data_IF_645405417003
#
_entry.id   IF_645405417003
#
_cell.length_a   1.000
_cell.length_b   1.000
_cell.length_c   1.000
_cell.angle_alpha   90.00
_cell.angle_beta   90.00
_cell.angle_gamma   90.00
#
_symmetry.space_group_name_H-M   'P 1'
#
loop_
_entity.id
_entity.type
_entity.pdbx_description
1 polymer ?
#
# COMPACT_ATOMS: atom_id res chain seq x y z
N UNK A 1 35.85 8.62 56.26
CA UNK A 1 35.22 9.20 54.44
C UNK A 1 35.25 8.32 53.59
N UNK A 2 35.98 7.06 53.85
CA UNK A 2 35.50 6.02 53.14
C UNK A 2 34.40 5.45 52.79
N UNK A 3 33.36 5.80 54.08
CA UNK A 3 31.87 4.82 53.66
C UNK A 3 30.91 5.48 53.58
N UNK A 4 31.42 6.88 53.24
CA UNK A 4 30.58 7.64 52.30
C UNK A 4 31.06 7.82 50.86
N UNK A 5 32.09 7.65 50.14
CA UNK A 5 32.74 7.17 49.08
C UNK A 5 31.93 5.50 48.33
N UNK A 6 32.07 4.72 49.28
CA UNK A 6 31.51 3.59 49.12
C UNK A 6 29.61 3.29 48.31
N UNK A 7 29.08 4.13 49.10
CA UNK A 7 27.95 4.63 49.34
C UNK A 7 27.83 5.24 48.04
N UNK A 8 28.04 6.59 47.54
CA UNK A 8 27.98 7.44 46.75
C UNK A 8 28.26 6.21 45.11
N UNK A 9 29.13 5.22 45.03
CA UNK A 9 29.88 4.82 43.96
C UNK A 9 28.78 3.63 43.77
N UNK A 10 28.08 2.73 44.84
CA UNK A 10 26.83 1.93 44.63
C UNK A 10 25.78 2.70 44.22
N UNK A 11 25.55 3.87 45.06
CA UNK A 11 24.01 4.49 43.89
C UNK A 11 24.50 4.83 42.50
N UNK A 12 25.25 5.20 42.74
CA UNK A 12 25.62 5.55 40.76
C UNK A 12 25.40 4.63 40.08
N UNK A 13 25.70 2.71 40.92
CA UNK A 13 26.25 1.94 39.79
C UNK A 13 24.80 1.31 39.87
N UNK A 14 23.80 1.84 40.77
CA UNK A 14 22.59 1.22 40.45
C UNK A 14 21.69 1.97 39.67
N UNK A 15 21.90 3.19 39.54
CA UNK A 15 21.45 4.22 38.64
C UNK A 15 21.48 3.72 37.13
N UNK A 16 23.16 3.43 36.51
CA UNK A 16 23.56 2.86 35.40
C UNK A 16 22.90 1.69 35.06
N UNK A 17 22.56 0.94 36.22
CA UNK A 17 21.73 -0.23 36.06
C UNK A 17 20.30 -0.40 35.26
N UNK A 18 19.98 0.54 36.21
CA UNK A 18 18.20 1.20 36.17
C UNK A 18 18.19 1.70 34.58
N UNK A 19 18.97 2.53 34.45
CA UNK A 19 19.09 3.53 33.24
C UNK A 19 19.34 2.31 31.51
N UNK A 20 19.94 1.55 32.45
CA UNK A 20 20.91 0.82 31.00
C UNK A 20 19.36 -0.73 30.43
N UNK A 21 18.85 -0.86 31.86
CA UNK A 21 17.46 -1.51 31.58
C UNK A 21 16.22 -0.81 30.92
N UNK A 22 16.24 0.37 31.72
CA UNK A 22 15.08 1.45 31.21
C UNK A 22 15.63 1.92 29.48
N UNK A 23 16.69 1.76 28.98
CA UNK A 23 17.12 1.97 27.53
C UNK A 23 16.60 0.98 26.77
N UNK A 24 17.12 -0.65 27.39
CA UNK A 24 16.52 -2.01 26.76
C UNK A 24 14.93 -2.21 26.38
N UNK A 25 14.98 -1.41 27.66
CA UNK A 25 12.98 -1.06 26.96
C UNK A 25 12.36 -0.91 26.42
N UNK A 26 13.13 0.44 26.61
CA UNK A 26 12.51 1.35 24.81
C UNK A 26 13.00 0.79 23.89
N UNK A 27 14.17 0.85 23.41
CA UNK A 27 15.01 0.12 22.44
C UNK A 27 13.70 -1.31 21.75
N UNK A 28 13.24 -2.42 22.81
CA UNK A 28 11.94 -3.11 22.59
C UNK A 28 10.78 -2.59 22.31
N UNK A 29 10.29 -1.79 22.50
CA UNK A 29 9.40 -0.69 22.35
C UNK A 29 9.12 -0.44 21.33
N UNK A 30 10.58 0.24 20.75
CA UNK A 30 10.82 0.60 19.42
C UNK A 30 10.83 -0.26 18.39
N UNK A 31 11.40 -1.34 18.54
CA UNK A 31 11.25 -2.59 17.89
C UNK A 31 10.40 -3.25 17.44
N UNK A 32 8.98 -3.45 18.40
CA UNK A 32 7.58 -3.69 18.56
C UNK A 32 6.94 -2.61 17.65
N UNK A 33 6.79 -1.43 18.08
CA UNK A 33 5.86 -0.54 17.20
C UNK A 33 6.93 -0.12 15.69
N UNK A 34 7.73 -0.52 14.93
CA UNK A 34 8.49 -0.85 13.76
C UNK A 34 7.61 -2.12 12.93
N UNK A 35 7.98 -2.90 13.81
CA UNK A 35 7.37 -4.68 13.15
C UNK A 35 5.74 -4.46 13.39
N UNK A 36 4.71 -3.52 14.22
CA UNK A 36 3.31 -3.35 13.91
C UNK A 36 3.14 -2.39 13.01
N UNK A 37 4.00 -1.68 12.41
CA UNK A 37 3.54 -0.23 11.46
C UNK A 37 3.88 -1.48 10.15
N UNK A 38 5.13 -1.95 10.15
CA UNK A 38 5.38 -2.82 8.76
C UNK A 38 4.17 -3.72 8.25
N UNK A 39 3.65 -4.27 9.35
CA UNK A 39 2.48 -5.24 9.31
C UNK A 39 1.30 -4.62 8.81
N UNK A 40 0.90 -3.53 9.33
CA UNK A 40 -0.36 -2.59 9.31
C UNK A 40 0.16 -1.86 7.92
N UNK A 41 1.08 -1.41 7.12
CA UNK A 41 1.01 -0.98 5.91
C UNK A 41 1.44 -2.12 4.87
N UNK A 42 1.83 -3.59 5.12
CA UNK A 42 1.77 -4.57 4.01
C UNK A 42 0.17 -5.30 3.68
N UNK A 43 -0.52 -4.60 4.87
CA UNK A 43 -1.64 -5.12 5.08
C UNK A 43 -2.75 -3.87 4.22
N UNK A 44 -2.50 -2.64 4.51
CA UNK A 44 -2.98 -1.79 3.45
C UNK A 44 -2.43 -1.96 2.14
N UNK A 45 -1.57 -1.97 1.69
CA UNK A 45 -0.87 -2.67 0.12
C UNK A 45 -1.21 -3.70 -0.61
N UNK A 46 -2.01 -4.63 0.40
CA UNK A 46 -1.98 -6.25 -0.51
C UNK A 46 -3.48 -5.80 -0.77
N UNK A 47 -4.34 -5.60 -0.22
CA UNK A 47 -5.37 -5.77 -0.79
C UNK A 47 -6.35 -4.43 -1.75
N UNK A 48 -5.46 -3.86 -1.51
CA UNK A 48 -6.76 -2.39 -2.66
C UNK A 48 -6.10 -2.10 -3.97
N UNK A 49 -6.88 -1.57 -4.63
CA UNK A 49 -6.45 -1.05 -6.17
C UNK A 49 -7.38 0.10 -5.87
N UNK A 50 -7.13 0.67 -7.09
CA UNK A 50 -7.57 2.17 -7.31
C UNK A 50 -7.66 1.81 -8.77
N UNK A 51 -9.24 1.58 -9.33
CA UNK A 51 -9.15 1.85 -10.72
C UNK A 51 -10.13 3.05 -11.30
N UNK A 52 -9.59 3.41 -12.02
CA UNK A 52 -10.00 4.79 -12.90
C UNK A 52 -10.00 4.93 -13.92
N UNK A 53 -11.52 5.73 -14.83
CA UNK A 53 -11.96 5.93 -16.01
C UNK A 53 -13.19 4.96 -15.77
N UNK A 54 -13.74 4.68 -14.83
CA UNK A 54 -15.12 3.86 -15.12
C UNK A 54 -16.14 4.98 -14.99
N UNK A 55 -16.92 4.92 -15.75
CA UNK A 55 -18.11 5.84 -16.55
C UNK A 55 -18.78 5.64 -15.43
N UNK A 56 -19.54 7.54 -15.06
CA UNK A 56 -20.69 7.75 -13.86
C UNK A 56 -22.18 6.83 -14.65
N UNK A 57 -21.68 6.35 -15.74
CA UNK A 57 -23.08 5.46 -15.98
C UNK A 57 -22.99 4.20 -15.36
N UNK A 58 -22.15 3.75 -15.28
CA UNK A 58 -22.53 2.47 -14.12
C UNK A 58 -22.62 3.22 -12.70
N UNK A 59 -23.80 2.63 -11.97
CA UNK A 59 -24.67 3.07 -10.78
C UNK A 59 -23.53 2.03 -9.86
N UNK A 60 -24.05 3.07 -8.30
CA UNK A 60 -23.40 2.31 -7.56
C UNK A 60 -23.69 0.89 -7.11
N UNK A 61 -24.92 0.45 -7.02
CA UNK A 61 -25.29 -0.78 -6.98
C UNK A 61 -24.70 -1.93 -7.99
N UNK A 62 -23.70 -1.54 -9.07
CA UNK A 62 -23.50 -2.34 -10.13
C UNK A 62 -22.08 -2.24 -10.28
N UNK A 63 -21.20 -1.58 -9.14
CA UNK A 63 -19.77 -1.04 -9.14
C UNK A 63 -19.09 -2.30 -9.36
N UNK A 64 -19.63 -3.50 -8.48
CA UNK A 64 -18.66 -3.96 -8.30
C UNK A 64 -19.13 -5.35 -9.17
N UNK A 65 -20.06 -5.44 -9.70
CA UNK A 65 -20.43 -6.54 -10.88
C UNK A 65 -19.71 -5.97 -12.27
N UNK A 66 -19.74 -4.48 -12.24
CA UNK A 66 -18.67 -4.02 -13.48
C UNK A 66 -17.34 -4.35 -12.77
N UNK A 67 -16.91 -4.19 -11.91
CA UNK A 67 -15.41 -4.48 -11.42
C UNK A 67 -14.98 -5.71 -11.52
N UNK A 68 -15.83 -6.69 -11.10
CA UNK A 68 -15.36 -8.14 -11.07
C UNK A 68 -15.76 -8.28 -12.63
N UNK A 69 -16.31 -8.05 -13.45
CA UNK A 69 -16.38 -8.54 -15.12
C UNK A 69 -15.48 -7.95 -15.90
N UNK A 70 -14.81 -6.42 -15.41
CA UNK A 70 -13.33 -5.86 -15.29
C UNK A 70 -12.11 -6.62 -15.34
N UNK A 71 -11.64 -7.21 -14.00
CA UNK A 71 -10.91 -8.26 -13.08
C UNK A 71 -10.93 -10.14 -14.29
N UNK A 72 -12.55 -10.12 -14.41
CA UNK A 72 -12.07 -11.67 -15.23
C UNK A 72 -12.16 -11.33 -16.89
N UNK A 73 -12.24 -10.05 -17.78
CA UNK A 73 -11.72 -9.74 -18.87
C UNK A 73 -10.32 -9.96 -18.62
N UNK A 74 -9.33 -9.21 -17.80
CA UNK A 74 -8.55 -8.95 -17.66
C UNK A 74 -7.20 -10.22 -17.21
N UNK A 75 -8.21 -11.76 -16.48
CA UNK A 75 -7.54 -12.67 -15.95
C UNK A 75 -7.70 -13.48 -16.83
N UNK A 76 -8.33 -13.40 -18.35
CA UNK A 76 -8.92 -14.51 -19.84
C UNK A 76 -9.76 -15.84 -18.99
N UNK A 77 -9.96 -16.55 -19.85
CA UNK A 77 -11.18 -17.65 -19.33
C UNK A 77 -9.68 -18.71 -18.57
N UNK A 78 -8.54 -18.18 -18.03
CA UNK A 78 -7.87 -19.60 -18.07
C UNK A 78 -8.06 -19.29 -16.74
N UNK A 79 -8.70 -18.89 -16.28
CA UNK A 79 -8.79 -17.99 -14.39
C UNK A 79 -9.71 -19.31 -13.80
N UNK A 80 -9.16 -20.25 -13.44
CA UNK A 80 -9.94 -21.10 -11.93
C UNK A 80 -10.29 -20.88 -10.96
N UNK A 81 -10.07 -19.33 -10.56
CA UNK A 81 -10.93 -18.87 -9.64
C UNK A 81 -11.51 -17.86 -9.60
N UNK A 82 -12.75 -18.17 -8.94
CA UNK A 82 -13.52 -16.69 -8.77
C UNK A 82 -13.01 -15.34 -8.51
N UNK A 83 -13.06 -13.69 -8.92
CA UNK A 83 -13.18 -12.99 -8.65
C UNK A 83 -13.89 -12.48 -7.60
N UNK A 84 -13.30 -12.76 -6.75
CA UNK A 84 -14.42 -12.09 -5.17
C UNK A 84 -13.58 -10.77 -4.52
N UNK A 85 -14.70 -9.83 -4.64
CA UNK A 85 -14.49 -8.36 -4.14
C UNK A 85 -14.85 -8.03 -2.78
N UNK A 86 -14.33 -7.98 -1.66
CA UNK A 86 -14.77 -7.39 -0.54
C UNK A 86 -15.31 -6.06 -0.18
N UNK A 87 -15.02 -5.22 -1.04
CA UNK A 87 -15.41 -3.89 -1.16
C UNK A 87 -15.37 -2.74 -2.81
N UNK A 88 -15.95 -2.72 -2.77
CA UNK A 88 -16.09 -1.59 -3.95
C UNK A 88 -16.98 -0.33 -3.57
N UNK A 89 -16.57 0.63 -4.10
CA UNK A 89 -17.36 1.99 -3.85
C UNK A 89 -16.44 2.97 -4.67
N UNK A 90 -17.25 4.42 -5.07
CA UNK A 90 -16.37 5.58 -5.58
C UNK A 90 -15.55 6.38 -4.29
N UNK A 91 -14.13 6.71 -4.53
CA UNK A 91 -13.73 7.81 -3.85
C UNK A 91 -14.01 9.52 -4.19
N UNK A 92 -14.36 9.99 -3.05
CA UNK A 92 -14.38 10.91 -3.38
C UNK A 92 -13.13 11.88 -4.09
N UNK A 93 -12.88 12.80 -5.16
CA UNK A 93 -11.64 13.44 -5.18
C UNK A 93 -12.18 14.80 -6.09
N UNK A 94 -11.82 15.68 -5.29
CA UNK A 94 -11.64 16.87 -5.50
C UNK A 94 -11.26 17.49 -6.64
N UNK A 95 -10.03 16.74 -7.11
CA UNK A 95 -9.36 17.19 -8.24
C UNK A 95 -9.79 16.52 -9.46
N UNK A 96 -10.83 15.78 -9.40
CA UNK A 96 -11.32 14.83 -10.38
C UNK A 96 -12.79 15.61 -10.85
N UNK A 97 -13.43 16.15 -9.61
CA UNK A 97 -14.16 17.22 -9.71
C UNK A 97 -14.00 18.15 -10.43
N UNK A 98 -13.27 19.03 -10.26
CA UNK A 98 -12.82 20.22 -10.67
C UNK A 98 -12.33 19.96 -12.23
N UNK A 99 -11.97 18.80 -12.61
CA UNK A 99 -11.66 18.20 -14.34
C UNK A 99 -13.17 18.09 -15.00
N UNK A 100 -13.94 18.00 -14.26
CA UNK A 100 -15.39 16.72 -14.60
C UNK A 100 -15.03 15.43 -15.10
N UNK A 101 -13.93 14.68 -14.07
CA UNK A 101 -13.28 13.11 -15.01
C UNK A 101 -14.60 12.53 -13.49
N UNK A 102 -14.34 11.36 -14.07
CA UNK A 102 -15.52 10.17 -13.05
C UNK A 102 -14.65 9.99 -12.10
N UNK A 103 -15.04 9.89 -10.48
CA UNK A 103 -14.30 9.45 -9.57
C UNK A 103 -13.65 8.40 -9.87
N UNK A 104 -12.51 7.99 -9.05
CA UNK A 104 -11.89 6.76 -8.65
C UNK A 104 -12.46 5.55 -7.98
N UNK A 105 -12.86 4.37 -8.84
CA UNK A 105 -13.68 3.44 -7.77
C UNK A 105 -12.29 2.49 -7.06
N UNK A 106 -12.68 2.69 -5.78
CA UNK A 106 -11.58 1.82 -5.04
C UNK A 106 -11.95 0.54 -4.50
N UNK A 107 -11.28 -0.43 -4.76
CA UNK A 107 -11.79 -1.72 -4.68
C UNK A 107 -10.55 -2.37 -3.59
N UNK A 108 -11.14 -3.58 -3.19
CA UNK A 108 -10.60 -4.67 -2.05
C UNK A 108 -10.71 -5.87 -2.81
N UNK A 109 -9.83 -6.03 -3.37
CA UNK A 109 -9.77 -7.71 -3.73
C UNK A 109 -9.33 -8.87 -2.66
N UNK A 110 -10.15 -9.66 -2.73
CA UNK A 110 -10.12 -10.62 -1.28
C UNK A 110 -8.76 -11.68 -1.60
N UNK A 111 -8.95 -12.00 -2.64
CA UNK A 111 -7.36 -12.92 -3.13
C UNK A 111 -5.69 -12.01 -3.66
N UNK A 112 -4.85 -11.76 -2.67
CA UNK A 112 -3.78 -10.90 -3.13
C UNK A 112 -3.42 -11.44 -4.18
N UNK A 113 -2.89 -13.04 -4.30
CA UNK A 113 -2.81 -13.54 -5.73
C UNK A 113 -3.48 -12.98 -6.79
N UNK A 114 -4.81 -12.80 -6.98
CA UNK A 114 -5.14 -12.83 -7.95
C UNK A 114 -5.17 -10.97 -8.48
N UNK A 115 -5.05 -10.17 -6.96
CA UNK A 115 -4.56 -8.92 -7.22
C UNK A 115 -3.30 -8.54 -7.97
N UNK A 116 -2.40 -9.43 -7.67
CA UNK A 116 -0.94 -9.25 -8.17
C UNK A 116 -1.10 -10.04 -9.75
N UNK A 117 -1.61 -10.81 -10.21
CA UNK A 117 -1.97 -11.43 -11.29
C UNK A 117 -3.11 -9.73 -12.51
N UNK A 118 -3.97 -9.36 -11.96
CA UNK A 118 -4.67 -8.47 -12.40
C UNK A 118 -3.54 -7.45 -12.47
N UNK A 119 -2.88 -6.71 -11.94
CA UNK A 119 -2.09 -6.03 -11.97
C UNK A 119 -0.73 -5.95 -12.82
N UNK A 120 -0.36 -7.20 -13.08
CA UNK A 120 0.66 -7.99 -14.31
C UNK A 120 -0.07 -7.61 -15.47
N UNK A 121 -1.30 -8.03 -15.72
CA UNK A 121 -2.04 -8.44 -16.75
C UNK A 121 -2.34 -7.13 -17.30
N UNK A 122 -2.85 -5.74 -16.31
CA UNK A 122 -2.93 -4.15 -16.68
C UNK A 122 -2.20 -3.97 -16.93
N UNK A 123 -0.88 -4.34 -16.90
CA UNK A 123 0.42 -3.04 -16.89
C UNK A 123 1.01 -4.36 -18.77
N UNK A 124 0.67 -5.23 -18.90
CA UNK A 124 0.93 -5.74 -20.75
C UNK A 124 -0.28 -5.24 -21.13
N UNK A 125 -1.26 -4.58 -20.94
CA UNK A 125 -2.46 -4.48 -21.78
C UNK A 125 -2.59 -2.75 -21.70
N UNK A 126 -1.89 -1.89 -21.27
CA UNK A 126 -2.01 -0.56 -20.86
C UNK A 126 -2.44 0.20 -22.48
N UNK A 127 -3.12 0.54 -22.72
CA UNK A 127 -4.34 0.82 -21.61
C UNK A 127 -5.35 0.28 -22.05
N UNK A 128 -5.62 -0.26 -20.79
CA UNK A 128 -6.99 -1.32 -20.66
C UNK A 128 -8.44 -0.62 -21.24
N UNK A 129 -8.80 -1.66 -22.48
CA UNK A 129 -9.94 -0.89 -22.91
C UNK A 129 -11.20 -1.90 -22.42
N UNK A 130 -12.31 -1.64 -21.71
CA UNK A 130 -13.45 -2.62 -21.30
C UNK A 130 -14.90 -1.69 -21.87
N UNK A 131 -15.65 -2.35 -22.90
CA UNK A 131 -17.01 -1.94 -22.70
C UNK A 131 -17.03 -0.59 -23.33
N UNK A 132 -15.90 0.05 -23.72
CA UNK A 132 -15.73 1.31 -24.86
C UNK A 132 -15.24 2.43 -23.92
N UNK A 133 -14.72 1.65 -22.67
CA UNK A 133 -14.03 2.70 -21.55
C UNK A 133 -12.90 2.59 -21.33
N UNK A 134 -11.77 3.75 -21.49
CA UNK A 134 -10.44 3.76 -21.38
C UNK A 134 -10.08 3.31 -19.66
N UNK A 135 -9.36 2.49 -19.32
CA UNK A 135 -9.16 2.42 -17.91
C UNK A 135 -8.04 2.27 -17.85
N UNK A 136 -7.68 2.37 -16.41
CA UNK A 136 -6.07 2.74 -15.52
C UNK A 136 -6.19 1.99 -14.31
N UNK A 137 -6.00 0.94 -14.04
CA UNK A 137 -5.63 0.48 -13.11
C UNK A 137 -4.40 0.28 -11.94
N UNK A 138 -4.44 0.72 -10.72
CA UNK A 138 -3.42 1.51 -9.65
C UNK A 138 -3.26 0.45 -8.51
N UNK A 139 -2.10 0.45 -8.36
CA UNK A 139 -1.96 -0.44 -6.75
C UNK A 139 -2.51 1.30 -6.42
N UNK A 140 -3.20 0.76 -5.06
CA UNK A 140 -3.70 1.80 -3.97
C UNK A 140 -2.02 1.74 -2.72
N UNK A 141 -1.80 2.16 -2.60
CA UNK A 141 -0.38 2.21 -2.44
C UNK A 141 -0.48 3.38 -0.52
N UNK A 142 -0.55 3.06 0.35
CA UNK A 142 -0.15 3.82 1.56
C UNK A 142 0.69 5.39 1.79
N UNK A 143 0.50 5.63 2.34
CA UNK A 143 1.18 7.31 2.53
C UNK A 143 3.09 6.61 3.00
N UNK A 144 3.25 5.92 3.50
CA UNK A 144 4.32 5.50 3.84
C UNK A 144 5.21 5.12 2.97
N UNK A 145 4.35 3.99 2.22
CA UNK A 145 4.82 3.46 0.74
C UNK A 145 5.10 4.41 0.10
N UNK A 146 4.24 5.70 -0.64
CA UNK A 146 4.27 6.78 -0.95
C UNK A 146 5.33 7.56 -0.75
N UNK A 147 5.78 8.08 0.46
CA UNK A 147 6.82 8.69 1.06
C UNK A 147 8.54 8.15 1.00
N UNK A 148 8.77 6.63 1.41
CA UNK A 148 9.36 5.94 0.62
C UNK A 148 9.90 5.93 -0.75
N UNK A 149 9.04 6.03 -1.57
CA UNK A 149 9.05 5.90 -2.87
C UNK A 149 9.50 7.16 -3.78
N UNK A 150 8.63 8.35 -3.04
CA UNK A 150 9.19 9.90 -3.46
C UNK A 150 11.18 9.82 -2.36
N UNK A 151 11.28 9.10 -1.75
CA UNK A 151 12.70 9.29 -1.13
C UNK A 151 13.12 9.01 -2.19
N UNK A 152 13.21 7.72 -2.80
CA UNK A 152 14.24 6.92 -3.68
C UNK A 152 13.97 7.50 -5.52
N UNK A 153 13.07 8.43 -5.76
CA UNK A 153 12.73 9.21 -6.79
C UNK A 153 13.79 9.59 -8.12
N UNK A 154 14.74 10.18 -6.93
CA UNK A 154 16.25 10.77 -7.31
C UNK A 154 16.65 9.36 -8.03
N UNK A 155 17.17 8.21 -7.29
CA UNK A 155 17.83 7.20 -7.75
C UNK A 155 17.30 6.33 -8.91
N UNK A 156 15.94 6.45 -8.87
CA UNK A 156 14.75 5.43 -9.63
C UNK A 156 14.70 6.29 -11.47
N UNK A 157 15.34 7.41 -11.02
CA UNK A 157 15.39 8.57 -12.44
C UNK A 157 16.64 8.27 -13.35
N UNK A 158 17.53 8.68 -12.56
CA UNK A 158 18.97 7.95 -13.06
C UNK A 158 19.33 6.78 -12.98
N UNK A 159 18.23 5.76 -12.58
CA UNK A 159 18.66 4.47 -13.52
C UNK A 159 18.18 4.08 -14.98
N UNK A 160 16.62 5.02 -14.93
CA UNK A 160 16.24 4.97 -16.04
C UNK A 160 16.58 5.61 -16.91
N UNK A 161 17.89 6.90 -16.99
CA UNK A 161 18.59 7.68 -18.04
C UNK A 161 19.63 6.68 -18.55
N UNK A 162 20.09 5.89 -17.15
CA UNK A 162 20.80 5.17 -17.54
C UNK A 162 20.59 3.66 -18.49
N UNK A 163 18.82 3.42 -18.79
CA UNK A 163 18.54 2.29 -19.38
C UNK A 163 18.18 0.94 -18.81
N UNK A 164 18.86 1.15 -17.42
CA UNK A 164 18.98 -0.04 -16.49
C UNK A 164 17.34 -0.34 -16.16
N UNK A 165 17.23 -1.32 -16.30
CA UNK A 165 15.82 -2.17 -15.82
C UNK A 165 15.76 -2.46 -14.78
N UNK A 166 14.87 -2.03 -13.65
CA UNK A 166 14.52 -2.48 -12.25
C UNK A 166 13.25 -3.36 -12.18
N UNK A 167 13.20 -4.04 -12.12
CA UNK A 167 12.02 -4.68 -11.43
C UNK A 167 10.89 -4.58 -10.16
#
# INVERSE_FOLDING_TARGET
>A
MDSLLTAVVSTSANQDLENTDRTARIEKRKANYNLLQDKLDNLENQSRCRNRGISLAVPEFDLETHVQALFAYLLGPDCDQPVLLDRTHRVFSLYQQKKNLPPDVLTTVHYFHLKEKIMQETRQQEPVVFRGDNLSIYKDVSTHTLARRTEFRDVTLHLRECKIVYQ
#
